data_IF_416386724317
#
_entry.id   IF_416386724317
#
_cell.length_a   1.000
_cell.length_b   1.000
_cell.length_c   1.000
_cell.angle_alpha   90.00
_cell.angle_beta   90.00
_cell.angle_gamma   90.00
#
_symmetry.space_group_name_H-M   'P 1'
#
loop_
_entity.id
_entity.type
_entity.pdbx_description
1 polymer ?
#
# COMPACT_ATOMS: atom_id res chain seq x y z
N UNK A 1 -3.14 14.66 -25.80
CA UNK A 1 -4.67 14.36 -25.59
C UNK A 1 -4.89 12.94 -24.57
N UNK A 2 -4.22 11.95 -24.31
CA UNK A 2 -4.07 10.89 -23.95
C UNK A 2 -4.16 11.42 -22.09
N UNK A 3 -3.12 12.19 -21.93
CA UNK A 3 -2.76 12.63 -20.47
C UNK A 3 -3.65 13.45 -20.08
N UNK A 4 -4.41 14.19 -20.78
CA UNK A 4 -5.60 15.75 -20.13
C UNK A 4 -6.54 14.38 -19.59
N UNK A 5 -7.17 13.34 -20.25
CA UNK A 5 -8.61 12.31 -20.17
C UNK A 5 -8.09 11.76 -19.05
N UNK A 6 -6.32 11.39 -19.05
CA UNK A 6 -6.22 10.14 -17.72
C UNK A 6 -6.13 10.86 -16.39
N UNK A 7 -5.91 12.20 -16.56
CA UNK A 7 -5.90 13.01 -15.44
C UNK A 7 -7.60 13.60 -15.00
N UNK A 8 -8.16 13.74 -15.87
CA UNK A 8 -9.67 13.82 -15.67
C UNK A 8 -10.57 13.16 -14.74
N UNK A 9 -10.02 11.69 -15.41
CA UNK A 9 -10.28 10.33 -14.13
C UNK A 9 -10.14 9.97 -13.56
N UNK A 10 -8.33 10.33 -13.59
CA UNK A 10 -8.19 10.23 -11.88
C UNK A 10 -8.58 11.39 -11.02
N UNK A 11 -8.69 12.31 -11.60
CA UNK A 11 -9.81 13.60 -10.67
C UNK A 11 -11.49 13.34 -10.26
N UNK A 12 -12.22 12.57 -11.31
CA UNK A 12 -13.23 11.87 -11.08
C UNK A 12 -13.03 10.58 -10.01
N UNK A 13 -12.39 9.61 -10.71
CA UNK A 13 -12.05 8.60 -9.15
C UNK A 13 -11.24 8.93 -7.68
N UNK A 14 -10.60 10.43 -7.65
CA UNK A 14 -10.44 10.65 -6.76
C UNK A 14 -11.81 11.53 -5.73
N UNK A 15 -12.72 12.10 -6.43
CA UNK A 15 -14.08 12.65 -6.10
C UNK A 15 -15.03 11.46 -5.59
N UNK A 16 -14.71 10.34 -6.55
CA UNK A 16 -15.93 9.27 -6.17
C UNK A 16 -15.45 8.64 -4.83
N UNK A 17 -14.02 8.40 -4.49
CA UNK A 17 -13.47 8.25 -2.99
C UNK A 17 -14.12 8.87 -2.01
N UNK A 18 -14.00 10.20 -2.42
CA UNK A 18 -14.17 11.31 -0.77
C UNK A 18 -15.77 11.25 -0.74
N UNK A 19 -16.25 11.22 -2.19
CA UNK A 19 -17.73 11.16 -1.64
C UNK A 19 -18.86 9.69 -1.26
N UNK A 20 -17.94 8.58 -1.78
CA UNK A 20 -17.65 7.29 -0.79
C UNK A 20 -17.88 7.03 0.68
N UNK A 21 -16.44 7.43 1.04
CA UNK A 21 -16.17 7.95 2.21
C UNK A 21 -16.65 8.84 3.31
N UNK A 22 -17.29 9.88 2.49
CA UNK A 22 -18.60 10.74 2.96
C UNK A 22 -19.59 9.81 3.37
N UNK A 23 -20.19 9.17 2.42
CA UNK A 23 -21.37 8.37 2.64
C UNK A 23 -21.05 7.46 3.35
N UNK A 24 -20.17 6.62 3.58
CA UNK A 24 -19.88 5.43 4.56
C UNK A 24 -19.74 6.23 6.27
N UNK A 25 -19.64 7.22 6.47
CA UNK A 25 -20.32 7.99 7.55
C UNK A 25 -21.67 7.92 7.82
N UNK A 26 -22.72 7.58 6.80
CA UNK A 26 -24.12 7.32 7.21
C UNK A 26 -24.48 6.15 6.83
N UNK A 27 -25.46 5.65 8.01
CA UNK A 27 -26.25 4.08 7.70
C UNK A 27 -26.54 4.14 7.08
N UNK A 28 -27.68 5.30 6.53
CA UNK A 28 -28.77 5.12 5.42
C UNK A 28 -28.04 4.99 4.21
N UNK A 29 -26.92 6.10 4.09
CA UNK A 29 -25.70 5.75 3.00
C UNK A 29 -24.74 4.94 2.71
N UNK A 30 -24.62 4.57 3.63
CA UNK A 30 -23.02 3.45 3.18
C UNK A 30 -23.13 2.36 2.11
N UNK A 31 -24.18 1.45 2.15
CA UNK A 31 -24.08 0.54 0.77
C UNK A 31 -23.96 1.41 -0.53
N UNK A 32 -24.70 2.90 -0.62
CA UNK A 32 -24.43 3.54 -1.67
C UNK A 32 -22.84 3.96 -1.82
N UNK A 33 -22.36 4.39 -0.91
CA UNK A 33 -21.03 4.81 -0.92
C UNK A 33 -20.28 3.82 -0.80
N UNK A 34 -20.10 2.45 -0.52
CA UNK A 34 -19.61 1.59 -0.69
C UNK A 34 -19.47 0.90 -2.79
N UNK A 35 -20.46 1.20 -2.76
CA UNK A 35 -20.77 0.94 -4.40
C UNK A 35 -20.23 2.34 -5.35
N UNK A 36 -19.90 3.56 -4.61
CA UNK A 36 -19.66 4.93 -5.37
C UNK A 36 -18.09 4.41 -5.11
N UNK A 37 -17.40 4.02 -4.37
CA UNK A 37 -15.87 3.70 -4.25
C UNK A 37 -15.25 2.68 -4.91
N UNK A 38 -16.19 1.47 -5.05
CA UNK A 38 -15.84 0.74 -5.79
C UNK A 38 -15.88 0.95 -7.20
N UNK A 39 -16.92 1.96 -8.03
CA UNK A 39 -16.73 1.95 -9.11
C UNK A 39 -15.70 3.19 -9.59
N UNK A 40 -15.19 3.93 -8.63
CA UNK A 40 -14.15 4.83 -8.91
C UNK A 40 -12.82 3.55 -9.06
N UNK A 41 -12.49 3.14 -8.36
CA UNK A 41 -11.51 2.11 -7.93
C UNK A 41 -11.41 0.95 -9.37
N UNK A 42 -12.45 1.10 -10.29
CA UNK A 42 -12.49 -0.24 -10.84
C UNK A 42 -11.57 1.30 -12.01
N UNK A 43 -12.52 2.40 -12.16
CA UNK A 43 -12.27 3.67 -13.44
C UNK A 43 -10.61 3.83 -13.36
N UNK A 44 -10.14 3.99 -12.16
CA UNK A 44 -8.63 4.15 -11.57
C UNK A 44 -7.83 2.96 -12.25
N UNK A 45 -8.15 2.00 -11.80
CA UNK A 45 -7.36 0.59 -12.38
C UNK A 45 -7.15 0.70 -14.28
N UNK A 46 -9.11 0.93 -14.27
CA UNK A 46 -8.93 0.75 -16.20
C UNK A 46 -8.05 2.08 -16.48
N UNK A 47 -8.18 3.24 -15.88
CA UNK A 47 -7.34 4.19 -16.72
C UNK A 47 -5.95 3.80 -16.45
N UNK A 48 -5.14 3.00 -15.32
CA UNK A 48 -3.74 2.94 -15.44
C UNK A 48 -3.42 2.15 -16.16
N UNK A 49 -3.99 0.89 -17.01
CA UNK A 49 -3.98 -0.25 -17.77
C UNK A 49 -3.94 0.14 -19.41
N UNK A 50 -4.94 1.53 -19.40
CA UNK A 50 -5.31 1.57 -20.99
C UNK A 50 -4.16 2.75 -21.07
N UNK A 51 -4.08 3.76 -20.28
CA UNK A 51 -3.57 5.04 -20.74
C UNK A 51 -1.91 5.19 -19.99
N UNK A 52 -1.77 4.24 -20.08
CA UNK A 52 0.11 4.05 -19.80
C UNK A 52 1.19 4.44 -21.23
N UNK A 53 2.17 5.07 -20.82
CA UNK A 53 3.17 5.15 -21.94
C UNK A 53 3.77 4.29 -21.84
N UNK A 54 4.44 4.13 -23.04
CA UNK A 54 5.47 2.91 -23.68
C UNK A 54 4.96 1.51 -24.00
N UNK A 55 5.46 1.18 -25.01
CA UNK A 55 5.15 -0.47 -25.44
C UNK A 55 5.55 -1.09 -24.41
N UNK A 56 4.93 -1.95 -24.02
CA UNK A 56 4.50 -3.47 -23.09
C UNK A 56 3.97 -4.29 -23.62
N UNK A 57 5.16 -5.20 -23.34
CA UNK A 57 4.53 -6.58 -23.93
C UNK A 57 3.90 -7.55 -23.61
N UNK A 58 3.27 -8.39 -24.90
CA UNK A 58 1.48 -9.20 -24.51
C UNK A 58 1.92 -9.93 -22.90
N UNK A 59 3.02 -10.17 -22.97
CA UNK A 59 3.52 -11.32 -21.93
C UNK A 59 3.12 -10.72 -20.51
N UNK A 60 3.71 -8.92 -20.30
CA UNK A 60 3.74 -8.14 -19.67
C UNK A 60 2.06 -8.12 -19.07
N UNK A 61 1.16 -7.96 -20.17
CA UNK A 61 -0.08 -8.04 -19.84
C UNK A 61 -0.73 -9.21 -19.31
N UNK A 62 -0.57 -10.56 -20.19
CA UNK A 62 -0.62 -11.42 -19.03
C UNK A 62 -0.52 -11.81 -17.80
N UNK A 63 0.77 -11.19 -17.43
CA UNK A 63 1.12 -10.92 -15.90
C UNK A 63 0.11 -10.09 -15.08
N UNK A 64 0.31 -8.91 -15.56
CA UNK A 64 -0.71 -7.91 -14.92
C UNK A 64 -2.38 -8.48 -14.77
N UNK A 65 -2.84 -9.00 -15.76
CA UNK A 65 -4.33 -9.63 -15.57
C UNK A 65 -4.31 -11.00 -14.93
N UNK A 66 -3.57 -11.64 -15.02
CA UNK A 66 -3.07 -12.71 -14.39
C UNK A 66 -3.15 -11.91 -12.32
N UNK A 67 -2.22 -11.49 -12.29
CA UNK A 67 -1.74 -11.26 -10.93
C UNK A 67 -3.41 -10.34 -10.27
N UNK A 68 -4.00 -9.53 -10.92
CA UNK A 68 -5.20 -9.01 -10.97
C UNK A 68 -6.25 -10.24 -10.58
N UNK A 69 -6.24 -11.20 -11.24
CA UNK A 69 -7.38 -12.23 -11.79
C UNK A 69 -6.83 -13.14 -9.69
N UNK A 70 -5.85 -13.15 -9.82
CA UNK A 70 -5.19 -13.92 -8.47
C UNK A 70 -5.55 -13.32 -7.68
N UNK A 71 -5.43 -11.86 -6.96
CA UNK A 71 -5.74 -11.38 -5.68
C UNK A 71 -6.86 -11.27 -5.77
N UNK A 72 -7.38 -10.85 -6.71
CA UNK A 72 -8.87 -10.86 -6.59
C UNK A 72 -9.75 -11.69 -6.24
N UNK A 73 -9.80 -12.93 -6.58
CA UNK A 73 -9.97 -14.08 -5.88
C UNK A 73 -9.98 -14.83 -5.34
N UNK A 74 -8.42 -14.84 -4.74
CA UNK A 74 -7.84 -14.83 -3.31
C UNK A 74 -8.57 -14.17 -2.20
N UNK A 75 -8.55 -12.66 -2.50
CA UNK A 75 -8.79 -11.33 -1.47
C UNK A 75 -10.62 -12.02 -1.37
N UNK A 76 -11.23 -11.94 -2.60
CA UNK A 76 -12.91 -12.42 -2.27
C UNK A 76 -12.91 -13.54 -1.87
N UNK A 77 -12.40 -14.60 -1.78
CA UNK A 77 -13.01 -15.96 -1.33
C UNK A 77 -12.67 -15.74 0.33
N UNK A 78 -10.91 -15.59 0.49
CA UNK A 78 -11.19 -15.00 2.24
C UNK A 78 -12.13 -13.86 2.77
N UNK A 79 -12.62 -13.02 2.21
CA UNK A 79 -13.53 -11.89 2.36
C UNK A 79 -14.95 -12.60 2.70
N UNK A 80 -15.16 -13.35 1.80
CA UNK A 80 -17.09 -14.65 1.73
C UNK A 80 -16.77 -16.05 2.99
N UNK A 81 -15.36 -15.89 3.29
CA UNK A 81 -15.70 -17.27 4.32
C UNK A 81 -15.37 -16.71 5.32
N UNK A 82 -14.64 -15.15 6.09
CA UNK A 82 -14.31 -15.55 7.57
C UNK A 82 -15.59 -15.02 8.42
N UNK A 83 -15.73 -15.08 9.42
CA UNK A 83 -16.90 -15.27 9.93
C UNK A 83 -16.69 -13.65 10.92
N UNK A 84 -18.00 -13.04 11.16
CA UNK A 84 -18.09 -11.68 11.16
C UNK A 84 -17.10 -11.59 12.69
N UNK A 85 -17.23 -12.30 13.80
CA UNK A 85 -16.44 -12.22 14.60
C UNK A 85 -14.94 -12.08 14.47
N UNK A 86 -14.61 -12.29 13.38
CA UNK A 86 -12.98 -12.52 12.58
C UNK A 86 -13.07 -11.48 12.19
N UNK A 87 -13.40 -10.15 11.53
CA UNK A 87 -13.18 -9.53 11.21
C UNK A 87 -12.23 -8.56 11.23
N UNK A 88 -12.10 -8.14 12.80
CA UNK A 88 -10.91 -7.47 12.91
C UNK A 88 -9.30 -7.91 12.59
N UNK A 89 -8.95 -9.19 12.18
CA UNK A 89 -7.76 -10.05 11.79
C UNK A 89 -7.88 -10.05 10.59
N UNK A 90 -9.38 -10.37 9.63
CA UNK A 90 -9.03 -9.94 8.24
C UNK A 90 -8.56 -8.33 8.11
N UNK A 91 -9.10 -7.19 8.50
CA UNK A 91 -9.01 -6.14 8.03
C UNK A 91 -7.72 -5.92 8.50
N UNK A 92 -7.14 -6.04 9.54
CA UNK A 92 -5.30 -6.38 9.64
C UNK A 92 -4.61 -6.73 8.47
N UNK A 93 -4.92 -7.85 7.97
CA UNK A 93 -4.10 -8.50 6.77
C UNK A 93 -4.78 -7.65 5.43
N UNK A 94 -5.44 -7.23 5.15
CA UNK A 94 -5.84 -5.87 3.71
C UNK A 94 -4.70 -5.03 4.34
N UNK A 95 -4.87 -4.01 5.47
CA UNK A 95 -4.42 -3.32 5.30
C UNK A 95 -2.61 -3.81 5.58
N UNK A 96 -2.50 -4.94 5.97
CA UNK A 96 -0.84 -5.27 6.12
C UNK A 96 -0.48 -5.56 4.25
N UNK A 97 -1.55 -6.02 3.42
CA UNK A 97 -0.91 -6.28 2.31
C UNK A 97 -0.97 -5.09 1.43
N UNK A 98 -1.85 -4.53 1.86
CA UNK A 98 -1.58 -2.58 0.76
C UNK A 98 -0.25 -2.53 1.85
N UNK A 99 0.36 -2.20 2.90
CA UNK A 99 1.75 -1.71 3.33
C UNK A 99 2.37 -2.00 2.81
N UNK A 100 2.77 -3.88 1.97
CA UNK A 100 3.30 -4.67 1.37
C UNK A 100 3.41 -4.19 -0.15
N UNK A 101 2.48 -3.83 -0.89
CA UNK A 101 2.40 -3.04 -1.77
C UNK A 101 3.34 -2.04 -1.88
N UNK A 102 2.86 -1.07 -1.24
CA UNK A 102 3.57 0.07 -1.21
C UNK A 102 4.84 -0.17 -0.89
N UNK A 103 5.68 -0.95 0.00
CA UNK A 103 7.26 -1.57 -0.10
C UNK A 103 7.86 -1.68 -1.92
N UNK A 104 6.81 -2.83 -1.91
CA UNK A 104 7.42 -3.33 -2.86
C UNK A 104 7.33 -2.29 -4.51
N UNK A 105 6.19 -1.58 -4.14
CA UNK A 105 6.34 -0.23 -5.27
C UNK A 105 7.83 0.39 -5.25
N UNK A 106 7.86 0.99 -3.73
CA UNK A 106 9.32 1.34 -3.76
C UNK A 106 11.04 0.78 -3.79
N UNK A 107 10.87 -0.79 -4.08
CA UNK A 107 11.98 -1.51 -4.20
C UNK A 107 11.98 -1.48 -5.84
N UNK A 108 10.83 -1.12 -6.38
CA UNK A 108 11.11 -1.31 -7.92
C UNK A 108 11.70 -0.29 -8.68
N UNK A 109 11.04 1.01 -7.93
CA UNK A 109 10.70 1.80 -8.95
C UNK A 109 12.24 2.84 -8.16
N UNK A 110 12.82 2.62 -7.15
CA UNK A 110 13.68 3.39 -6.67
C UNK A 110 15.01 3.43 -7.50
N UNK A 111 15.43 2.52 -8.41
CA UNK A 111 16.54 2.85 -9.21
C UNK A 111 15.90 3.27 -10.63
N UNK A 112 14.81 3.46 -10.56
CA UNK A 112 14.32 4.16 -12.34
C UNK A 112 14.55 6.16 -11.52
N UNK A 113 14.83 6.23 -10.11
CA UNK A 113 14.25 7.56 -9.71
C UNK A 113 15.45 8.12 -8.83
N UNK A 114 16.66 7.35 -9.14
CA UNK A 114 17.44 7.80 -7.72
C UNK A 114 18.34 9.23 -8.43
N UNK A 115 18.21 9.94 -9.82
CA UNK A 115 18.54 11.29 -10.11
C UNK A 115 17.57 11.93 -9.28
N UNK A 116 16.26 12.67 -9.30
CA UNK A 116 15.52 13.02 -8.61
C UNK A 116 15.39 12.88 -7.25
N UNK A 117 16.12 13.78 -6.38
CA UNK A 117 15.93 13.73 -4.61
C UNK A 117 14.54 13.92 -4.67
N UNK A 118 13.61 14.89 -4.85
CA UNK A 118 12.16 14.54 -4.40
C UNK A 118 11.50 13.28 -5.09
N UNK A 119 11.60 12.61 -6.15
CA UNK A 119 10.93 11.36 -6.54
C UNK A 119 12.02 10.18 -5.08
N UNK A 120 13.09 10.38 -5.00
CA UNK A 120 13.74 9.37 -3.83
C UNK A 120 13.12 9.31 -2.72
N UNK A 121 13.33 10.71 -2.17
CA UNK A 121 12.82 10.75 -1.18
C UNK A 121 11.07 10.48 -0.78
N UNK A 122 9.87 10.33 -1.62
CA UNK A 122 9.52 9.92 -1.86
C UNK A 122 8.53 8.44 -1.72
N UNK A 123 9.39 7.63 -2.70
CA UNK A 123 9.49 5.99 -3.01
C UNK A 123 9.83 5.33 -1.59
N UNK A 124 11.09 6.57 -1.01
CA UNK A 124 11.75 5.74 0.34
C UNK A 124 10.65 5.84 1.77
N UNK A 125 10.27 7.30 1.49
CA UNK A 125 8.88 7.16 2.59
C UNK A 125 8.02 6.26 2.25
N UNK A 126 7.62 5.91 1.23
CA UNK A 126 6.60 5.67 0.60
C UNK A 126 6.76 3.77 1.44
N UNK A 127 7.80 3.68 1.05
CA UNK A 127 8.50 2.38 1.39
C UNK A 127 8.72 2.17 3.13
N UNK A 128 9.30 3.13 3.52
CA UNK A 128 9.56 2.89 5.10
C UNK A 128 7.86 2.57 5.64
N UNK A 129 6.85 3.55 5.36
CA UNK A 129 5.85 3.50 5.68
C UNK A 129 4.78 2.06 5.34
N UNK A 130 5.09 1.86 4.74
CA UNK A 130 4.74 0.43 3.38
C UNK A 130 5.06 -1.23 4.76
N UNK A 131 6.39 -1.13 4.76
CA UNK A 131 7.42 -2.36 5.52
C UNK A 131 6.41 -2.16 6.92
N UNK A 132 6.44 -1.09 7.39
CA UNK A 132 6.64 -0.47 9.12
C UNK A 132 4.55 -0.70 8.90
N UNK A 133 3.64 -1.32 8.02
CA UNK A 133 2.23 -1.01 8.20
C UNK A 133 2.07 -2.78 7.75
N UNK A 134 3.19 -2.93 7.32
CA UNK A 134 2.93 -4.85 7.06
C UNK A 134 3.18 -5.25 8.18
N UNK A 135 4.11 -5.12 8.84
CA UNK A 135 4.95 -5.51 10.17
C UNK A 135 4.13 -5.42 10.84
N UNK A 136 3.66 -4.10 11.32
CA UNK A 136 2.19 -3.62 12.64
C UNK A 136 1.23 -4.90 12.37
N UNK A 137 1.01 -5.14 10.76
CA UNK A 137 -0.01 -5.42 10.51
C UNK A 137 -0.12 -7.32 10.51
N UNK A 138 1.02 -7.58 10.42
CA UNK A 138 1.09 -9.40 10.55
C UNK A 138 1.39 -9.33 12.39
N UNK A 139 1.87 -8.50 12.71
CA UNK A 139 1.79 -8.69 14.62
C UNK A 139 0.41 -8.57 15.29
N UNK A 140 -0.16 -7.82 14.63
CA UNK A 140 -1.59 -7.28 15.05
C UNK A 140 -2.54 -8.78 14.46
N UNK A 141 -2.33 -8.99 13.33
CA UNK A 141 -3.12 -10.35 12.75
C UNK A 141 -2.96 -11.24 13.97
N UNK A 142 -1.78 -11.73 14.24
CA UNK A 142 -0.69 -12.70 15.31
C UNK A 142 -1.79 -12.82 16.81
N UNK A 143 -1.95 -11.38 17.16
CA UNK A 143 -2.76 -11.01 18.35
C UNK A 143 -3.76 -11.34 18.24
N UNK A 144 -4.70 -11.05 17.14
CA UNK A 144 -6.56 -11.11 17.33
C UNK A 144 -6.11 -12.84 17.28
N UNK A 145 -5.63 -12.93 16.20
CA UNK A 145 -6.01 -15.09 16.01
C UNK A 145 -5.44 -16.08 17.11
N UNK A 146 -4.70 -15.37 17.88
CA UNK A 146 -5.03 -16.09 19.03
C UNK A 146 -2.96 -16.65 19.03
N UNK A 147 -2.40 -16.50 17.87
CA UNK A 147 -1.30 -17.30 18.06
C UNK A 147 0.19 -16.36 18.55
N UNK A 148 -0.10 -15.10 18.91
CA UNK A 148 0.59 -14.31 19.95
C UNK A 148 -0.19 -14.14 21.10
N UNK A 149 0.19 -14.73 22.16
CA UNK A 149 -0.67 -14.53 23.72
C UNK A 149 -0.21 -13.31 24.81
N UNK A 150 1.31 -12.15 24.63
CA UNK A 150 1.68 -12.05 25.49
C UNK A 150 2.13 -11.02 24.54
N UNK A 151 2.26 -9.78 25.33
CA UNK A 151 3.04 -8.91 25.27
C UNK A 151 4.32 -8.66 25.26
N UNK A 152 4.94 -8.47 24.30
CA UNK A 152 6.36 -9.00 24.41
C UNK A 152 6.62 -7.25 24.80
N UNK A 153 6.99 -7.08 26.11
CA UNK A 153 7.69 -5.84 26.66
C UNK A 153 8.70 -5.43 26.54
N UNK A 154 9.78 -4.69 26.22
CA UNK A 154 11.20 -4.12 25.99
C UNK A 154 11.44 -3.38 27.33
N UNK A 155 12.20 -3.32 28.17
CA UNK A 155 11.98 -1.78 29.02
C UNK A 155 12.40 -0.88 28.23
N UNK A 156 11.81 0.31 28.61
CA UNK A 156 11.79 1.77 27.74
C UNK A 156 10.82 1.58 26.49
N UNK A 157 10.22 0.59 26.31
CA UNK A 157 10.03 0.20 25.00
C UNK A 157 9.80 1.63 23.83
N UNK A 158 8.52 2.79 24.61
CA UNK A 158 8.54 3.93 24.21
C UNK A 158 9.56 4.87 23.36
N UNK A 159 11.09 4.99 23.74
CA UNK A 159 12.07 5.54 23.30
C UNK A 159 12.62 4.50 22.65
N UNK A 160 12.78 3.09 22.69
CA UNK A 160 13.23 2.17 21.74
C UNK A 160 12.66 2.75 20.33
N UNK A 161 10.73 2.28 20.52
CA UNK A 161 10.18 2.63 18.94
C UNK A 161 10.28 4.51 18.68
N UNK A 162 10.54 4.93 19.36
CA UNK A 162 10.67 6.63 19.07
C UNK A 162 11.96 6.87 18.11
N UNK A 163 13.27 5.95 18.89
CA UNK A 163 14.80 6.03 18.22
C UNK A 163 14.41 5.33 17.12
N UNK A 164 14.18 4.26 16.61
CA UNK A 164 13.87 3.67 15.80
C UNK A 164 12.94 4.07 14.59
N UNK A 165 11.85 4.74 15.14
CA UNK A 165 10.94 5.47 13.85
C UNK A 165 11.88 6.65 13.25
N UNK A 166 12.43 7.27 14.15
CA UNK A 166 13.26 8.44 13.93
C UNK A 166 14.48 8.60 13.27
N UNK A 167 15.10 7.01 13.35
CA UNK A 167 16.53 6.55 12.88
C UNK A 167 15.88 6.50 11.64
N UNK A 168 15.11 5.29 11.14
CA UNK A 168 14.48 4.68 9.65
C UNK A 168 14.45 6.36 8.54
N UNK A 169 13.27 7.42 9.31
CA UNK A 169 13.15 8.54 8.26
C UNK A 169 14.43 9.50 8.07
N UNK A 170 15.32 9.02 9.40
CA UNK A 170 16.87 10.26 9.16
C UNK A 170 17.75 9.06 8.26
N UNK A 171 17.70 8.07 8.55
CA UNK A 171 18.23 6.78 7.57
C UNK A 171 18.12 7.22 5.71
N UNK A 172 17.18 7.21 5.50
CA UNK A 172 16.25 7.67 4.30
C UNK A 172 16.72 8.78 4.04
N UNK A 173 16.35 9.86 4.87
CA UNK A 173 16.60 11.36 4.38
C UNK A 173 17.75 11.17 4.04
N UNK A 174 18.83 10.58 4.78
CA UNK A 174 20.66 10.62 4.55
C UNK A 174 20.67 9.77 3.00
N UNK A 175 20.33 8.70 2.69
CA UNK A 175 20.03 7.97 1.67
C UNK A 175 19.89 9.53 0.38
N UNK A 176 19.04 9.92 0.79
CA UNK A 176 18.17 10.79 -0.89
C UNK A 176 19.53 12.09 -0.57
N UNK A 177 20.12 12.60 0.28
CA UNK A 177 21.08 13.68 0.24
C UNK A 177 22.48 13.02 -0.23
N UNK A 178 22.75 12.01 0.46
CA UNK A 178 24.04 11.36 -0.62
C UNK A 178 24.10 10.86 -2.21
N UNK A 179 22.66 10.75 -2.29
CA UNK A 179 21.80 10.21 -3.51
C UNK A 179 23.27 8.73 -3.61
N UNK A 180 22.47 8.01 -2.75
CA UNK A 180 22.98 6.24 -3.17
C UNK A 180 22.09 5.40 -3.59
N UNK A 181 23.12 4.90 -4.70
CA UNK A 181 21.91 3.93 -5.10
C UNK A 181 22.30 2.43 -4.55
N UNK A 182 22.87 2.20 -3.40
CA UNK A 182 23.19 1.27 -3.30
C UNK A 182 22.01 -0.14 -2.73
N UNK A 183 21.88 -0.90 -3.21
CA UNK A 183 20.64 -2.27 -3.11
C UNK A 183 20.81 -2.26 -1.12
N UNK A 184 22.25 -2.42 -0.69
CA UNK A 184 22.23 -2.63 0.71
C UNK A 184 21.51 -2.12 1.60
N UNK A 185 21.39 -0.42 0.66
CA UNK A 185 20.86 0.55 1.67
C UNK A 185 19.29 0.45 1.67
N UNK A 186 18.98 0.19 0.85
CA UNK A 186 17.58 0.12 0.52
C UNK A 186 16.78 -1.20 0.72
N UNK A 187 17.56 -2.50 1.07
CA UNK A 187 16.98 -3.60 1.39
C UNK A 187 16.97 -3.46 3.08
N UNK A 188 17.72 -2.82 3.63
CA UNK A 188 18.07 -2.40 5.10
C UNK A 188 16.65 -1.66 5.62
N UNK A 189 16.34 -0.80 4.89
CA UNK A 189 15.13 0.48 4.80
C UNK A 189 13.47 -0.72 4.21
N UNK A 190 14.14 -1.46 3.66
CA UNK A 190 12.52 -2.42 3.43
C UNK A 190 12.01 -3.64 4.43
N UNK A 191 13.61 -4.03 5.01
CA UNK A 191 13.76 -4.73 5.94
C UNK A 191 13.39 -4.38 7.18
N UNK A 192 12.96 -3.11 7.45
CA UNK A 192 13.24 -1.90 8.79
C UNK A 192 11.62 -2.65 9.49
#
# INVERSE_FOLDING_TARGET
>A
MNLEIQHIIYLASSVTFILGLKMLSNAKTAKKGNSLAAVGMIAAIFTAIVFHDGAVSPLVYGLIFGAIAIGTVVGWLTAKRVQMTKMPELVSLFNGMGGACAALIGLVEFHHNTSNPTNMAVILAGMVIGSVSFSGSMVAWAKLNGTLKNAIRLPQYNLINTAIMFGLFAYSAWMVWVGTADEMHLYILFFA
#
